data_IF_857042417729
#
_entry.id   IF_857042417729
#
_cell.length_a   1.000
_cell.length_b   1.000
_cell.length_c   1.000
_cell.angle_alpha   90.00
_cell.angle_beta   90.00
_cell.angle_gamma   90.00
#
_symmetry.space_group_name_H-M   'P 1'
#
loop_
_entity.id
_entity.type
_entity.pdbx_description
1 polymer ?
#
# COMPACT_ATOMS: atom_id res chain seq x y z
N UNK A 1 11.46 12.76 8.21
CA UNK A 1 9.84 13.26 8.40
C UNK A 1 8.74 13.72 7.45
N UNK A 2 9.21 13.57 6.28
CA UNK A 2 8.28 13.70 5.26
C UNK A 2 8.03 12.81 4.72
N UNK A 3 8.30 11.48 4.45
CA UNK A 3 7.72 10.27 4.32
C UNK A 3 6.81 9.76 5.12
N UNK A 4 7.12 10.09 6.44
CA UNK A 4 6.37 9.63 7.92
C UNK A 4 4.59 10.98 7.28
N UNK A 5 5.09 11.96 7.54
CA UNK A 5 3.74 12.90 6.84
C UNK A 5 3.61 12.68 5.83
N UNK A 6 3.96 12.35 4.78
CA UNK A 6 2.67 11.68 3.45
C UNK A 6 2.00 10.27 3.71
N UNK A 7 2.61 9.60 4.55
CA UNK A 7 1.78 8.33 5.09
C UNK A 7 0.79 8.90 5.79
N UNK A 8 0.95 9.75 6.96
CA UNK A 8 0.16 10.63 7.65
C UNK A 8 -1.44 10.83 6.73
N UNK A 9 -0.62 11.97 5.67
CA UNK A 9 -2.22 12.25 5.09
C UNK A 9 -2.47 11.43 4.38
N UNK A 10 -1.92 10.39 3.84
CA UNK A 10 -3.06 9.24 3.32
C UNK A 10 -3.90 8.55 4.55
N UNK A 11 -3.67 8.38 5.37
CA UNK A 11 -4.36 7.43 6.41
C UNK A 11 -5.90 8.65 6.66
N UNK A 12 -4.95 10.10 7.13
CA UNK A 12 -6.35 11.33 7.13
C UNK A 12 -6.96 11.01 6.10
N UNK A 13 -6.81 11.27 4.33
CA UNK A 13 -7.66 11.20 3.63
C UNK A 13 -8.57 9.92 3.54
N UNK A 14 -8.04 8.73 4.30
CA UNK A 14 -8.59 7.74 3.81
C UNK A 14 -9.66 7.40 4.64
N UNK A 15 -9.35 7.79 6.00
CA UNK A 15 -10.31 7.36 7.25
C UNK A 15 -11.62 7.98 6.95
N UNK A 16 -11.98 9.21 6.79
CA UNK A 16 -13.09 9.64 6.86
C UNK A 16 -13.64 9.32 4.98
N UNK A 17 -13.30 8.62 4.23
CA UNK A 17 -13.64 8.09 3.17
C UNK A 17 -14.20 6.76 3.20
N UNK A 18 -13.66 5.82 3.90
CA UNK A 18 -14.16 4.39 4.77
C UNK A 18 -15.14 5.12 5.76
N UNK A 19 -15.42 5.84 6.43
CA UNK A 19 -16.23 5.95 7.80
C UNK A 19 -17.39 6.81 7.12
N UNK A 20 -17.48 8.19 6.11
CA UNK A 20 -18.79 8.71 5.84
C UNK A 20 -18.83 7.68 4.52
N UNK A 21 -18.37 7.11 4.11
CA UNK A 21 -18.98 6.40 2.41
C UNK A 21 -19.44 5.21 2.87
N UNK A 22 -19.01 4.25 3.77
CA UNK A 22 -19.32 2.64 4.20
C UNK A 22 -18.42 2.06 3.26
N UNK A 23 -17.18 2.39 2.91
CA UNK A 23 -16.59 1.35 2.04
C UNK A 23 -15.87 0.68 2.64
N UNK A 24 -15.19 -0.51 2.30
CA UNK A 24 -14.35 -1.29 2.54
C UNK A 24 -13.08 -0.95 2.16
N UNK A 25 -12.20 -1.56 2.93
CA UNK A 25 -10.50 -1.06 2.69
C UNK A 25 -10.20 -1.59 0.96
N UNK A 26 -11.06 -2.43 0.10
CA UNK A 26 -10.93 -3.31 -0.61
C UNK A 26 -10.99 -2.21 -2.06
N UNK A 27 -12.17 -1.33 -1.75
CA UNK A 27 -12.77 0.00 -2.65
C UNK A 27 -12.03 1.14 -2.43
N UNK A 28 -10.78 1.40 -2.16
CA UNK A 28 -10.03 2.71 -1.80
C UNK A 28 -10.09 2.58 -2.83
N UNK A 29 -10.30 4.40 -3.41
CA UNK A 29 -10.18 4.90 -4.86
C UNK A 29 -9.17 5.12 -5.03
N UNK A 30 -7.92 5.31 -4.18
CA UNK A 30 -6.39 5.46 -4.34
C UNK A 30 -5.45 4.52 -4.58
N UNK A 31 -6.11 3.35 -4.44
CA UNK A 31 -5.70 1.80 -4.53
C UNK A 31 -5.93 1.14 -6.32
N UNK A 32 -5.32 0.44 -6.83
CA UNK A 32 -5.43 -0.61 -7.26
C UNK A 32 -6.78 -1.47 -7.08
N UNK A 33 -7.14 -1.48 -6.17
CA UNK A 33 -8.10 -2.51 -5.55
C UNK A 33 -9.26 -2.29 -6.33
N UNK A 34 -10.28 -1.22 -6.91
CA UNK A 34 -11.08 -1.30 -7.51
C UNK A 34 -11.19 -1.51 -8.93
N UNK A 35 -9.88 -1.33 -9.46
CA UNK A 35 -9.77 -2.42 -10.32
C UNK A 35 -9.24 -3.61 -10.90
N UNK A 36 -8.61 -4.09 -9.62
CA UNK A 36 -8.18 -5.77 -9.35
C UNK A 36 -9.89 -6.00 -9.25
N UNK A 37 -11.12 -5.52 -8.23
CA UNK A 37 -12.41 -6.70 -8.23
C UNK A 37 -13.11 -6.53 -10.09
N UNK A 38 -12.57 -5.94 -10.71
CA UNK A 38 -13.08 -5.55 -12.04
C UNK A 38 -12.46 -7.32 -12.88
N UNK A 39 -11.17 -7.45 -12.72
CA UNK A 39 -10.26 -8.37 -13.28
C UNK A 39 -10.19 -9.72 -12.72
N UNK A 40 -10.02 -9.57 -11.22
CA UNK A 40 -10.06 -10.59 -10.53
C UNK A 40 -10.89 -11.17 -9.72
N UNK A 41 -11.07 -12.73 -9.53
CA UNK A 41 -11.64 -13.54 -8.79
C UNK A 41 -12.07 -13.68 -7.46
N UNK A 42 -9.93 -13.65 -6.95
CA UNK A 42 -9.69 -14.06 -5.96
C UNK A 42 -9.51 -12.97 -5.05
N UNK A 43 -10.02 -13.09 -3.80
CA UNK A 43 -9.71 -11.72 -2.14
C UNK A 43 -8.93 -11.78 -2.57
N UNK A 44 -7.75 -12.76 -2.45
CA UNK A 44 -6.81 -12.47 -1.54
C UNK A 44 -5.19 -11.52 -2.14
N UNK A 45 -6.31 -11.90 -3.89
CA UNK A 45 -5.09 -10.68 -4.51
C UNK A 45 -6.05 -9.34 -4.63
N UNK A 46 -7.12 -9.15 -4.41
CA UNK A 46 -8.31 -8.10 -4.46
C UNK A 46 -7.77 -6.80 -3.55
N UNK A 47 -7.11 -7.85 -2.18
CA UNK A 47 -6.57 -7.14 -0.71
C UNK A 47 -5.41 -6.42 -1.38
N UNK A 48 -4.81 -7.45 -1.67
CA UNK A 48 -3.38 -7.35 -2.36
C UNK A 48 -3.00 -6.40 -3.24
N UNK A 49 -3.65 -5.50 -4.47
CA UNK A 49 -3.81 -4.41 -5.09
C UNK A 49 -4.51 -3.63 -4.61
N UNK A 50 -5.49 -3.57 -3.71
CA UNK A 50 -5.90 -2.57 -2.69
C UNK A 50 -4.61 -1.81 -1.65
N UNK A 51 -3.94 -2.73 -1.38
CA UNK A 51 -2.63 -1.78 -0.61
C UNK A 51 -1.54 -0.97 -1.83
N UNK A 52 -1.79 -1.17 -2.43
CA UNK A 52 -1.38 -0.72 -3.88
C UNK A 52 -2.19 0.51 -4.23
N UNK A 53 -1.48 1.63 -3.60
CA UNK A 53 -1.92 2.89 -3.57
C UNK A 53 -1.21 4.22 -4.59
N UNK A 54 -1.61 5.38 -5.05
CA UNK A 54 -0.78 5.87 -5.52
C UNK A 54 -0.03 6.67 -4.65
N UNK A 55 -0.24 6.99 -3.56
CA UNK A 55 0.57 7.22 -2.07
C UNK A 55 1.58 6.82 -2.15
N UNK A 56 1.47 5.35 -1.75
CA UNK A 56 2.27 3.97 -2.01
C UNK A 56 4.00 4.37 -2.98
N UNK A 57 3.36 4.57 -4.39
CA UNK A 57 4.38 4.76 -5.20
C UNK A 57 4.63 6.04 -4.80
N UNK A 58 4.51 7.17 -4.39
CA UNK A 58 4.81 8.11 -4.22
C UNK A 58 6.17 7.80 -3.29
N UNK A 59 5.45 7.60 -2.23
CA UNK A 59 6.69 6.79 -0.99
C UNK A 59 7.62 6.03 -1.18
N UNK A 60 7.59 5.47 -1.93
CA UNK A 60 8.59 4.57 -2.76
C UNK A 60 9.45 5.40 -3.83
N UNK A 61 9.01 6.57 -4.30
CA UNK A 61 9.83 7.41 -5.22
C UNK A 61 10.80 8.04 -4.07
N UNK A 62 9.73 8.81 -3.29
CA UNK A 62 11.09 9.70 -2.65
C UNK A 62 11.71 9.02 -1.52
N UNK A 63 11.59 7.65 -0.91
CA UNK A 63 12.55 6.90 -0.36
C UNK A 63 13.81 6.43 -1.36
N UNK A 64 13.51 6.14 -2.18
CA UNK A 64 14.35 5.98 -3.16
C UNK A 64 15.46 7.24 -3.20
N UNK A 65 14.90 7.97 -3.84
CA UNK A 65 15.50 9.34 -4.02
C UNK A 65 16.53 9.46 -2.60
N UNK A 66 15.82 9.48 -1.68
CA UNK A 66 17.04 9.55 0.04
C UNK A 66 17.97 8.91 0.18
N UNK A 67 17.76 7.42 0.16
CA UNK A 67 18.16 6.39 0.01
C UNK A 67 19.79 6.15 -1.16
N UNK A 68 19.30 6.91 -1.75
CA UNK A 68 19.97 6.72 -3.23
C UNK A 68 21.57 7.76 -2.82
N UNK A 69 21.11 8.76 -2.41
CA UNK A 69 22.12 10.02 -1.85
C UNK A 69 23.06 9.48 -0.63
N UNK A 70 22.30 8.40 0.34
CA UNK A 70 22.60 8.07 1.34
C UNK A 70 23.93 6.70 1.49
N UNK A 71 23.62 6.44 0.17
CA UNK A 71 24.61 5.66 -0.04
C UNK A 71 25.61 5.74 -1.58
N UNK A 72 26.44 4.42 -1.18
CA UNK A 72 27.52 4.62 -2.17
C UNK A 72 27.32 2.94 -3.19
N UNK A 73 26.48 2.29 -2.53
CA UNK A 73 26.03 1.82 -3.47
C UNK A 73 25.28 1.34 -4.62
N UNK A 74 24.97 0.70 -5.68
CA UNK A 74 24.70 0.66 -7.29
C UNK A 74 22.58 0.89 -6.97
N UNK A 75 22.91 2.25 -7.64
CA UNK A 75 21.03 2.27 -7.51
C UNK A 75 20.40 1.58 -7.54
N UNK A 76 20.71 0.67 -9.00
CA UNK A 76 19.44 -0.40 -9.29
C UNK A 76 19.01 -1.14 -8.02
N UNK A 77 20.04 -1.96 -7.17
CA UNK A 77 20.23 -2.47 -6.06
C UNK A 77 19.46 -1.83 -4.86
N UNK A 78 19.48 -0.54 -4.21
CA UNK A 78 18.56 0.02 -3.51
C UNK A 78 17.46 0.33 -3.95
N UNK A 79 17.04 0.34 -5.03
CA UNK A 79 15.51 0.06 -5.74
C UNK A 79 14.48 -0.94 -5.76
N UNK A 80 16.00 -1.61 -6.01
CA UNK A 80 15.11 -3.28 -5.84
C UNK A 80 15.00 -4.05 -4.46
N UNK A 81 15.72 -3.57 -3.38
CA UNK A 81 15.46 -3.24 -2.03
C UNK A 81 14.29 -3.14 -1.26
N UNK A 82 14.01 -2.09 -1.95
CA UNK A 82 12.96 -1.04 -1.22
C UNK A 82 11.85 -1.66 -1.96
N UNK A 83 11.64 -1.85 -3.45
CA UNK A 83 10.40 -2.51 -4.05
C UNK A 83 10.37 -3.86 -3.44
N UNK A 84 11.52 -5.11 -3.49
CA UNK A 84 10.99 -6.27 -2.43
C UNK A 84 10.59 -5.67 -0.90
N UNK A 85 11.09 -4.84 0.20
CA UNK A 85 10.24 -4.36 1.26
C UNK A 85 8.85 -4.37 0.95
N UNK A 86 8.33 -3.19 -0.23
CA UNK A 86 6.77 -3.24 0.01
C UNK A 86 6.14 -4.16 -0.72
N UNK A 87 6.72 -4.73 -1.70
CA UNK A 87 6.17 -6.28 -2.20
C UNK A 87 5.61 -7.27 -0.85
N UNK A 88 7.00 -7.56 0.10
CA UNK A 88 6.67 -8.38 1.04
C UNK A 88 5.49 -7.72 2.06
N UNK A 89 5.61 -6.39 2.25
CA UNK A 89 4.83 -5.52 3.11
C UNK A 89 2.96 -6.17 2.74
N UNK A 90 2.83 -5.46 1.36
CA UNK A 90 1.75 -5.79 0.80
C UNK A 90 1.09 -7.46 0.80
N UNK A 91 2.09 -8.23 0.60
CA UNK A 91 2.13 -9.45 0.34
C UNK A 91 1.44 -10.04 2.18
N UNK A 92 1.62 -9.50 3.19
CA UNK A 92 1.49 -9.79 4.78
C UNK A 92 0.46 -8.95 4.74
N UNK A 93 0.19 -7.41 4.56
CA UNK A 93 -1.43 -7.10 4.64
C UNK A 93 -2.61 -7.29 4.14
N UNK A 94 -2.26 -8.20 2.65
CA UNK A 94 -3.64 -8.39 1.86
C UNK A 94 -3.53 -10.10 2.47
N UNK A 95 -2.32 -10.89 3.35
CA UNK A 95 -2.68 -12.13 3.71
C UNK A 95 -3.98 -11.69 5.23
N UNK A 96 -3.59 -10.77 6.00
CA UNK A 96 -4.15 -10.43 7.29
C UNK A 96 -5.48 -9.90 6.70
N UNK A 97 -5.66 -9.13 5.64
CA UNK A 97 -6.47 -9.19 5.35
C UNK A 97 -8.02 -9.73 4.66
N UNK A 98 -7.57 -10.81 4.11
CA UNK A 98 -8.04 -12.14 3.65
C UNK A 98 -8.60 -13.03 4.59
N UNK A 99 -7.49 -13.21 5.91
CA UNK A 99 -7.64 -13.85 7.10
C UNK A 99 -8.71 -12.93 7.77
N UNK A 100 -10.05 -13.17 7.31
CA UNK A 100 -10.90 -12.55 8.18
C UNK A 100 -10.86 -13.23 10.05
N UNK A 101 -9.87 -12.85 10.86
CA UNK A 101 -9.74 -12.73 12.43
C UNK A 101 -11.50 -12.44 12.74
N UNK A 102 -12.19 -13.88 12.72
CA UNK A 102 -13.47 -13.54 13.06
C UNK A 102 -13.13 -14.09 14.95
N UNK A 103 -12.78 -12.53 15.35
CA UNK A 103 -12.55 -11.93 16.37
C UNK A 103 -13.83 -11.23 17.58
N UNK A 104 -14.48 -10.71 16.33
CA UNK A 104 -15.22 -9.47 17.32
C UNK A 104 -17.01 -10.09 16.32
N UNK A 105 -17.32 -11.21 17.05
CA UNK A 105 -18.82 -11.67 16.98
C UNK A 105 -19.71 -10.17 17.60
#
# INVERSE_FOLDING_TARGET
>A
MILFGLQLVEKTLLIPLFVLMDIGSDANPFSLGIISQYFLRSDYFIHFFSEITIFQFLIIALQYFYLKEFTERNNYLVLLMIVLFYLATWFVKAFLGYIQVGVFV
#
